data_IF_480024748968
#
_entry.id   IF_480024748968
#
_cell.length_a   1.000
_cell.length_b   1.000
_cell.length_c   1.000
_cell.angle_alpha   90.00
_cell.angle_beta   90.00
_cell.angle_gamma   90.00
#
_symmetry.space_group_name_H-M   'P 1'
#
loop_
_entity.id
_entity.type
_entity.pdbx_description
1 polymer ?
#
# COMPACT_ATOMS: atom_id res chain seq x y z
N UNK A 1 -17.08 -20.51 -20.54
CA UNK A 1 -17.05 -20.71 -19.23
C UNK A 1 -15.82 -20.06 -18.53
N UNK A 2 -14.55 -20.63 -18.78
CA UNK A 2 -13.60 -20.15 -17.87
C UNK A 2 -13.49 -18.42 -18.37
N UNK A 3 -13.89 -17.42 -19.33
CA UNK A 3 -14.36 -16.09 -19.64
C UNK A 3 -14.46 -15.45 -18.30
N UNK A 4 -15.19 -16.00 -17.54
CA UNK A 4 -15.83 -15.64 -16.13
C UNK A 4 -14.46 -15.05 -15.57
N UNK A 5 -13.49 -16.18 -15.16
CA UNK A 5 -12.55 -15.58 -14.34
C UNK A 5 -11.05 -15.10 -14.74
N UNK A 6 -11.39 -14.94 -16.25
CA UNK A 6 -10.65 -13.94 -16.51
C UNK A 6 -10.74 -12.54 -16.04
N UNK A 7 -9.32 -12.32 -15.92
CA UNK A 7 -8.94 -10.98 -15.48
C UNK A 7 -9.10 -9.80 -17.10
N UNK A 8 -9.49 -8.97 -16.75
CA UNK A 8 -9.07 -7.94 -17.52
C UNK A 8 -8.20 -6.99 -17.69
N UNK A 9 -7.82 -6.50 -18.71
CA UNK A 9 -6.60 -6.06 -18.64
C UNK A 9 -6.46 -4.47 -17.49
N UNK A 10 -7.22 -4.14 -17.25
CA UNK A 10 -7.63 -2.87 -16.19
C UNK A 10 -7.29 -3.37 -14.87
N UNK A 11 -8.03 -4.56 -14.80
CA UNK A 11 -7.85 -5.41 -13.35
C UNK A 11 -6.18 -5.27 -13.51
N UNK A 12 -5.16 -5.85 -14.23
CA UNK A 12 -3.89 -6.21 -14.09
C UNK A 12 -3.31 -4.96 -14.09
N UNK A 13 -3.82 -4.03 -14.56
CA UNK A 13 -3.27 -2.64 -14.71
C UNK A 13 -3.42 -1.38 -13.37
N UNK A 14 -4.34 -2.00 -12.70
CA UNK A 14 -4.77 -1.26 -11.27
C UNK A 14 -3.54 -1.92 -10.46
N UNK A 15 -3.62 -3.61 -10.31
CA UNK A 15 -3.01 -4.36 -9.41
C UNK A 15 -1.94 -3.62 -9.46
N UNK A 16 -0.57 -3.93 -10.38
CA UNK A 16 0.65 -3.10 -10.98
C UNK A 16 0.37 -1.90 -10.62
N UNK A 17 -0.54 -0.94 -10.61
CA UNK A 17 -0.75 0.55 -10.08
C UNK A 17 -0.14 0.27 -8.20
N UNK A 18 -1.09 -0.60 -7.93
CA UNK A 18 -1.14 -1.33 -6.61
C UNK A 18 0.48 -1.37 -5.75
N UNK A 19 0.90 -2.10 -6.34
CA UNK A 19 2.14 -2.83 -6.68
C UNK A 19 3.58 -1.45 -6.66
N UNK A 20 3.41 -0.84 -7.26
CA UNK A 20 3.68 0.43 -7.44
C UNK A 20 3.77 1.57 -6.32
N UNK A 21 2.99 1.51 -5.80
CA UNK A 21 2.70 2.30 -4.37
C UNK A 21 3.32 1.90 -3.13
N UNK A 22 2.83 0.36 -2.70
CA UNK A 22 3.32 -0.33 -1.86
C UNK A 22 5.17 -0.57 -2.00
N UNK A 23 5.21 -0.36 -3.06
CA UNK A 23 6.87 -0.24 -3.23
C UNK A 23 7.45 0.69 -2.81
N UNK A 24 7.36 2.38 -3.05
CA UNK A 24 7.28 3.55 -2.61
C UNK A 24 7.02 3.34 -1.51
N UNK A 25 5.74 3.00 -0.67
CA UNK A 25 6.00 3.16 0.15
C UNK A 25 6.54 2.25 1.52
N UNK A 26 6.94 1.04 1.18
CA UNK A 26 7.63 0.44 1.55
C UNK A 26 8.96 1.15 1.84
N UNK A 27 9.71 1.73 0.74
CA UNK A 27 11.13 2.54 1.03
C UNK A 27 11.01 3.33 1.87
N UNK A 28 9.75 4.57 1.54
CA UNK A 28 9.89 5.65 2.39
C UNK A 28 9.59 5.48 4.00
N UNK A 29 8.60 4.66 4.47
CA UNK A 29 8.54 4.33 5.53
C UNK A 29 9.96 3.76 6.40
N UNK A 30 10.75 3.32 5.88
CA UNK A 30 12.05 2.94 6.39
C UNK A 30 12.98 4.10 6.77
N UNK A 31 12.93 5.20 5.70
CA UNK A 31 13.40 6.28 6.11
C UNK A 31 12.34 6.74 7.30
N UNK A 32 11.49 7.13 7.50
CA UNK A 32 10.77 7.73 8.10
C UNK A 32 10.83 7.17 9.29
N UNK A 33 10.95 5.96 9.35
CA UNK A 33 11.34 5.07 10.72
C UNK A 33 12.32 5.44 11.20
N UNK A 34 13.25 5.90 10.64
CA UNK A 34 14.88 6.90 10.71
C UNK A 34 14.65 7.85 11.16
N UNK A 35 13.28 8.74 10.96
CA UNK A 35 13.18 10.33 11.56
C UNK A 35 12.62 10.37 12.94
N UNK A 36 11.92 9.24 12.97
CA UNK A 36 10.85 9.20 13.98
C UNK A 36 11.82 9.71 15.45
N UNK A 37 10.41 10.21 16.24
CA UNK A 37 11.38 11.05 17.29
C UNK A 37 11.67 10.20 18.74
N UNK A 38 10.84 9.26 18.76
CA UNK A 38 11.09 7.89 19.58
C UNK A 38 10.74 6.57 19.37
N UNK A 39 11.60 5.73 20.34
CA UNK A 39 11.52 4.55 19.78
C UNK A 39 9.76 3.87 19.35
N UNK A 40 8.83 4.34 20.38
CA UNK A 40 7.29 3.73 19.87
C UNK A 40 7.33 4.20 18.81
N UNK A 41 7.06 5.51 18.48
CA UNK A 41 6.90 5.93 16.87
C UNK A 41 7.96 5.28 15.91
N UNK A 42 8.78 4.96 16.12
CA UNK A 42 9.84 4.27 15.30
C UNK A 42 9.11 3.12 14.61
N UNK A 43 9.06 1.58 16.05
CA UNK A 43 8.25 0.96 16.44
C UNK A 43 6.87 0.55 15.05
N UNK A 44 6.24 1.59 15.72
CA UNK A 44 5.00 1.62 14.53
C UNK A 44 4.77 2.01 13.07
N UNK A 45 5.66 2.33 12.95
CA UNK A 45 6.11 3.03 11.28
C UNK A 45 6.48 1.59 10.87
N UNK A 46 7.72 0.73 11.66
CA UNK A 46 7.88 -0.10 11.01
C UNK A 46 7.23 -1.80 11.00
N UNK A 47 6.10 -1.30 11.79
CA UNK A 47 4.90 -2.86 11.88
C UNK A 47 3.74 -2.10 10.49
N UNK A 48 3.60 -0.74 10.98
CA UNK A 48 3.03 -0.19 9.43
C UNK A 48 3.54 -0.95 7.83
N UNK A 49 5.17 -0.40 7.95
CA UNK A 49 6.26 -0.93 6.79
C UNK A 49 5.65 -2.38 6.06
N UNK A 50 5.89 -3.44 7.75
CA UNK A 50 5.76 -4.63 7.46
C UNK A 50 4.28 -5.15 7.09
N UNK A 51 3.25 -4.63 7.07
CA UNK A 51 2.01 -4.50 6.53
C UNK A 51 1.87 -4.45 5.17
N UNK A 52 2.45 -2.92 4.39
CA UNK A 52 2.74 -2.99 3.18
C UNK A 52 4.09 -4.37 2.60
N UNK A 53 5.00 -4.57 2.93
CA UNK A 53 5.61 -5.90 2.83
C UNK A 53 4.65 -6.68 2.84
N UNK A 54 3.63 -7.32 3.38
CA UNK A 54 2.96 -8.29 2.89
C UNK A 54 1.66 -8.20 1.90
N UNK A 55 1.44 -6.75 1.89
CA UNK A 55 0.19 -6.19 0.74
C UNK A 55 1.30 -6.78 0.06
N UNK A 56 2.63 -6.11 -0.55
CA UNK A 56 3.02 -6.18 -2.12
C UNK A 56 3.19 -7.64 -2.24
N UNK A 57 3.92 -8.19 -1.02
CA UNK A 57 3.86 -9.77 -1.59
C UNK A 57 2.86 -10.33 -2.12
N UNK A 58 1.61 -10.30 -1.57
CA UNK A 58 0.01 -10.90 -2.16
C UNK A 58 -0.26 -10.17 -3.47
N UNK A 59 0.12 -9.03 -3.48
CA UNK A 59 -0.40 -8.49 -4.74
C UNK A 59 0.61 -8.91 -5.94
N UNK A 60 1.81 -8.99 -5.29
CA UNK A 60 3.02 -9.53 -6.87
C UNK A 60 2.59 -10.89 -7.45
N UNK A 61 2.11 -12.13 -5.63
CA UNK A 61 1.51 -13.55 -6.40
C UNK A 61 -0.09 -13.12 -7.60
N UNK A 62 -0.76 -12.38 -7.09
CA UNK A 62 -2.11 -12.00 -7.52
C UNK A 62 -1.59 -11.45 -9.23
N UNK A 63 -0.61 -10.38 -8.99
CA UNK A 63 -0.30 -9.96 -10.82
C UNK A 63 0.14 -10.96 -11.58
N UNK A 64 1.22 -12.01 -10.61
CA UNK A 64 1.51 -12.83 -11.92
C UNK A 64 0.37 -14.11 -12.11
N UNK A 65 -0.46 -14.09 -11.30
CA UNK A 65 -1.13 -15.24 -11.60
C UNK A 65 -2.00 -14.32 -12.72
N UNK A 66 -2.26 -13.39 -12.92
CA UNK A 66 -3.30 -13.52 -13.91
C UNK A 66 -2.34 -12.56 -15.10
N UNK A 67 -1.35 -12.64 -14.94
CA UNK A 67 -0.81 -11.57 -16.10
C UNK A 67 0.14 -12.61 -16.95
N UNK A 68 0.82 -13.71 -15.81
CA UNK A 68 1.81 -14.47 -16.15
C UNK A 68 3.07 -13.96 -16.47
N UNK A 69 3.36 -12.88 -15.95
CA UNK A 69 4.31 -12.09 -15.71
C UNK A 69 4.73 -11.49 -14.30
N UNK A 70 6.33 -11.87 -13.79
CA UNK A 70 6.75 -11.15 -12.43
C UNK A 70 6.95 -9.68 -12.84
N UNK A 71 6.01 -9.00 -11.46
CA UNK A 71 6.39 -7.54 -11.18
C UNK A 71 7.57 -7.26 -11.13
N UNK A 72 8.22 -6.19 -11.65
CA UNK A 72 9.04 -5.72 -11.12
C UNK A 72 9.54 -4.38 -10.44
N UNK A 73 9.82 -4.48 -9.65
CA UNK A 73 9.40 -3.09 -8.68
C UNK A 73 10.90 -1.62 -9.10
N UNK A 74 9.85 -0.63 -8.96
CA UNK A 74 10.51 0.50 -9.38
C UNK A 74 10.28 1.66 -8.61
N UNK A 75 11.43 2.38 -7.31
CA UNK A 75 10.78 3.39 -6.68
C UNK A 75 10.47 4.77 -7.55
N UNK A 76 9.51 5.35 -8.05
CA UNK A 76 9.15 6.63 -8.57
C UNK A 76 8.86 7.25 -8.08
N UNK A 77 8.95 7.36 -6.63
CA UNK A 77 8.82 8.87 -5.54
C UNK A 77 9.75 8.84 -4.56
N UNK A 78 9.98 9.86 -4.59
CA UNK A 78 11.30 10.07 -3.21
C UNK A 78 10.41 10.12 -2.21
N UNK A 79 10.94 10.09 -1.34
CA UNK A 79 10.26 9.99 0.24
C UNK A 79 10.83 11.50 0.57
N UNK A 80 9.67 12.66 0.77
CA UNK A 80 10.26 13.87 1.90
C UNK A 80 11.37 13.54 3.02
N UNK A 81 12.61 14.40 2.81
CA UNK A 81 13.36 14.67 4.36
C UNK A 81 13.31 15.19 5.03
N UNK A 82 11.94 15.80 4.98
CA UNK A 82 11.49 16.29 6.43
C UNK A 82 10.32 15.69 7.29
N UNK A 83 10.54 14.51 8.27
CA UNK A 83 9.42 14.26 9.09
C UNK A 83 8.08 14.72 8.89
N UNK A 84 8.02 16.06 9.14
CA UNK A 84 6.93 16.60 9.29
C UNK A 84 6.06 16.34 8.07
N UNK A 85 6.52 16.53 6.82
CA UNK A 85 6.50 16.61 5.65
C UNK A 85 5.84 15.02 4.79
N UNK A 86 6.39 14.31 5.47
CA UNK A 86 6.77 12.79 5.20
C UNK A 86 5.49 12.22 5.76
N UNK A 87 5.44 12.19 7.26
CA UNK A 87 4.07 11.95 7.58
C UNK A 87 2.97 12.34 7.16
N UNK A 88 2.79 14.06 6.70
CA UNK A 88 1.05 14.54 5.91
C UNK A 88 1.39 13.71 4.75
N UNK A 89 2.57 13.63 3.69
CA UNK A 89 2.16 12.37 2.50
C UNK A 89 1.44 11.67 2.61
N UNK A 90 2.29 10.59 3.46
CA UNK A 90 2.14 9.41 4.10
C UNK A 90 0.25 9.25 4.25
N UNK A 91 0.09 10.08 5.57
CA UNK A 91 -1.19 10.08 5.40
C UNK A 91 -2.63 10.30 4.63
N UNK A 92 -2.24 11.14 3.74
CA UNK A 92 -2.86 11.81 2.62
C UNK A 92 -2.55 9.88 1.44
N UNK A 93 -1.59 9.45 1.18
CA UNK A 93 -1.42 8.49 0.21
C UNK A 93 -2.45 7.33 1.26
N UNK A 94 -2.44 7.28 2.50
CA UNK A 94 -2.52 5.87 3.01
C UNK A 94 -4.41 6.21 2.82
N UNK A 95 -5.09 7.33 3.34
CA UNK A 95 -6.15 7.76 2.75
C UNK A 95 -6.94 7.37 1.60
N UNK A 96 -6.32 7.82 0.58
CA UNK A 96 -6.56 7.68 -1.13
C UNK A 96 -6.19 6.48 -1.53
N UNK A 97 -5.92 5.48 -1.10
CA UNK A 97 -5.33 4.15 -1.10
C UNK A 97 -6.50 3.35 -0.29
N UNK A 98 -7.21 3.63 0.48
CA UNK A 98 -8.23 2.68 0.96
C UNK A 98 -9.21 2.86 0.08
N UNK A 99 -9.92 4.10 -0.84
CA UNK A 99 -10.90 3.90 -2.00
C UNK A 99 -9.80 3.34 -3.05
N UNK A 100 -9.26 3.72 -3.59
CA UNK A 100 -7.98 2.94 -4.40
C UNK A 100 -8.91 1.30 -4.25
N UNK A 101 -8.13 0.60 -3.15
CA UNK A 101 -8.06 -1.03 -2.73
C UNK A 101 -9.70 -1.13 -2.88
N UNK A 102 -10.83 -0.33 -2.41
CA UNK A 102 -12.05 -0.39 -2.09
C UNK A 102 -12.36 -0.89 -3.82
N UNK A 103 -12.13 0.44 -4.42
CA UNK A 103 -12.35 -0.12 -6.55
C UNK A 103 -12.21 -1.25 -6.89
N UNK A 104 -10.94 -1.64 -6.58
CA UNK A 104 -10.39 -2.96 -7.13
C UNK A 104 -10.92 -3.98 -6.50
N UNK A 105 -10.80 -4.09 -5.17
CA UNK A 105 -12.63 -5.30 -4.63
C UNK A 105 -13.52 -5.51 -5.51
N UNK A 106 -14.19 -4.64 -5.65
CA UNK A 106 -15.42 -4.68 -6.07
C UNK A 106 -15.21 -4.98 -7.84
N UNK A 107 -14.46 -4.94 -8.56
CA UNK A 107 -14.26 -4.86 -9.81
C UNK A 107 -13.64 -6.11 -10.10
N UNK A 108 -12.94 -7.16 -8.74
CA UNK A 108 -12.49 -8.61 -8.80
C UNK A 108 -12.45 -9.44 -9.23
N UNK A 109 -12.03 -9.84 -10.17
CA UNK A 109 -12.35 -11.21 -11.38
C UNK A 109 -12.62 -12.22 -10.64
N UNK A 110 -12.14 -12.56 -8.72
CA UNK A 110 -12.34 -13.69 -8.12
C UNK A 110 -12.75 -13.26 -6.75
N UNK A 111 -13.22 -14.11 -5.46
CA UNK A 111 -13.08 -14.29 -4.64
C UNK A 111 -12.51 -13.33 -3.81
N UNK A 112 -11.21 -14.58 -3.99
CA UNK A 112 -9.81 -14.26 -3.18
C UNK A 112 -9.07 -12.94 -3.63
N UNK A 113 -9.16 -12.33 -4.16
CA UNK A 113 -8.93 -11.23 -5.13
C UNK A 113 -9.98 -9.87 -4.41
N UNK A 114 -10.82 -10.45 -3.99
CA UNK A 114 -11.94 -9.22 -3.40
C UNK A 114 -11.57 -9.06 -1.96
N UNK A 115 -11.09 -10.02 -1.26
CA UNK A 115 -11.04 -10.08 0.03
C UNK A 115 -10.09 -9.74 0.51
N UNK A 116 -8.74 -9.71 -0.49
CA UNK A 116 -7.15 -9.24 -0.25
C UNK A 116 -7.51 -7.66 -0.67
N UNK A 117 -8.26 -7.18 -1.61
CA UNK A 117 -8.12 -5.70 -1.46
C UNK A 117 -9.08 -5.10 -0.38
N UNK A 118 -10.23 -5.69 -0.01
CA UNK A 118 -10.50 -5.71 1.27
C UNK A 118 -10.30 -5.37 2.58
N UNK A 119 -9.27 -6.58 2.65
CA UNK A 119 -8.17 -6.75 4.07
C UNK A 119 -7.52 -5.40 4.14
N UNK A 120 -6.09 -5.03 2.79
CA UNK A 120 -5.89 -4.20 2.80
C UNK A 120 -6.27 -2.82 3.10
N UNK A 121 -7.22 -2.33 2.23
CA UNK A 121 -8.01 -1.19 2.43
C UNK A 121 -8.10 -0.78 3.93
N UNK A 122 -8.60 -1.63 4.24
CA UNK A 122 -8.52 -1.89 6.35
C UNK A 122 -7.50 -1.37 6.81
N UNK A 123 -6.28 -1.95 6.89
CA UNK A 123 -5.25 -1.97 7.02
C UNK A 123 -4.72 -0.60 6.94
N UNK A 124 -4.78 -0.10 5.45
CA UNK A 124 -4.74 1.73 4.51
C UNK A 124 -5.43 2.36 5.68
N UNK A 125 -6.61 2.08 6.11
CA UNK A 125 -7.02 3.49 6.82
C UNK A 125 -6.57 3.24 8.35
N UNK A 126 -6.20 1.90 8.82
CA UNK A 126 -5.52 1.97 10.13
C UNK A 126 -4.11 2.76 10.19
N UNK A 127 -3.65 2.41 9.51
CA UNK A 127 -2.34 3.14 8.66
C UNK A 127 -2.37 4.57 8.69
N UNK A 128 -3.76 5.14 8.71
CA UNK A 128 -4.10 6.44 8.36
C UNK A 128 -4.06 6.94 9.55
N UNK A 129 -4.53 6.76 10.25
CA UNK A 129 -5.29 7.27 12.15
C UNK A 129 -3.50 7.06 12.82
N UNK A 130 -2.72 6.12 12.25
CA UNK A 130 -1.38 6.15 12.93
C UNK A 130 -0.93 7.53 12.47
N UNK A 131 -0.06 8.04 11.34
CA UNK A 131 -0.41 8.88 10.74
C UNK A 131 -0.40 10.08 11.14
N UNK A 132 -1.89 10.53 11.11
CA UNK A 132 -2.54 11.75 11.68
C UNK A 132 -1.84 11.74 13.14
N UNK A 133 -2.31 10.38 14.06
CA UNK A 133 -1.69 10.86 15.44
C UNK A 133 -0.47 11.31 15.57
N UNK A 134 0.53 10.89 14.90
CA UNK A 134 1.89 11.66 14.60
C UNK A 134 2.18 12.66 14.36
N UNK A 135 1.04 13.30 13.39
CA UNK A 135 1.48 14.66 12.92
C UNK A 135 0.47 15.57 14.17
N UNK A 136 0.06 14.85 14.64
CA UNK A 136 -0.65 15.77 15.89
C UNK A 136 0.50 16.02 17.18
N UNK A 137 1.47 15.07 17.31
CA UNK A 137 2.02 15.19 18.03
C UNK A 137 3.30 15.84 18.15
N UNK A 138 3.67 15.97 16.37
CA UNK A 138 4.84 17.06 16.03
C UNK A 138 4.92 17.96 15.21
N UNK A 139 3.50 18.81 15.76
CA UNK A 139 3.14 19.97 15.14
C UNK A 139 3.90 20.64 16.06
#
# INVERSE_FOLDING_TARGET
MYSYYRANQNEIDQIAKALAGEYNAIQCYEQMANMAKNEEEKKQIMEIRNDEIKHYQTFAAIYQSLSGMQYNPKQTEECPGDYYVALTAAFKDEQETVDFYLDIAENASSPYIRKQFKRASADEQNHAVWFLYYLMQNR
#
